data_IF_707939277882
#
_entry.id   IF_707939277882
#
_cell.length_a   1.000
_cell.length_b   1.000
_cell.length_c   1.000
_cell.angle_alpha   90.00
_cell.angle_beta   90.00
_cell.angle_gamma   90.00
#
_symmetry.space_group_name_H-M   'P 1'
#
loop_
_entity.id
_entity.type
_entity.pdbx_description
1 polymer ?
#
# COMPACT_ATOMS: atom_id res chain seq x y z
N UNK A 1 18.31 -8.20 -4.57
CA UNK A 1 18.26 -6.23 -4.79
C UNK A 1 20.15 -6.68 -4.79
N UNK A 2 20.94 -6.56 -3.33
CA UNK A 2 22.35 -6.41 -3.74
C UNK A 2 22.89 -7.34 -4.81
N UNK A 3 22.67 -8.63 -5.69
CA UNK A 3 23.06 -9.38 -6.30
C UNK A 3 23.30 -8.83 -7.70
N UNK A 4 22.04 -7.52 -8.06
CA UNK A 4 22.27 -6.73 -9.50
C UNK A 4 23.30 -5.42 -9.40
N UNK A 5 23.07 -5.09 -8.48
CA UNK A 5 24.09 -3.78 -7.92
C UNK A 5 25.31 -4.25 -7.47
N UNK A 6 25.35 -5.66 -7.23
CA UNK A 6 27.18 -6.16 -7.27
C UNK A 6 27.46 -6.67 -8.65
N UNK A 7 26.43 -7.16 -9.19
CA UNK A 7 26.34 -7.57 -10.78
C UNK A 7 26.80 -6.36 -11.80
N UNK A 8 26.44 -5.75 -11.43
CA UNK A 8 26.63 -4.01 -12.36
C UNK A 8 28.10 -3.31 -12.33
N UNK A 9 28.41 -3.57 -11.07
CA UNK A 9 29.35 -2.67 -10.34
C UNK A 9 30.58 -3.64 -10.86
N UNK A 10 30.65 -4.88 -11.21
CA UNK A 10 31.54 -5.87 -11.37
C UNK A 10 31.92 -6.24 -12.98
N UNK A 11 30.65 -5.67 -13.75
CA UNK A 11 30.82 -5.96 -15.22
C UNK A 11 31.46 -5.00 -15.52
N UNK A 12 32.05 -5.57 -17.06
CA UNK A 12 32.75 -4.22 -17.38
C UNK A 12 32.39 -4.43 -18.84
N UNK A 13 31.68 -5.53 -19.49
CA UNK A 13 30.87 -4.81 -20.91
C UNK A 13 29.46 -4.18 -20.51
N UNK A 14 29.47 -3.57 -21.39
CA UNK A 14 28.33 -2.26 -21.65
C UNK A 14 26.85 -3.45 -21.94
N UNK A 15 26.67 -4.23 -22.58
CA UNK A 15 25.99 -4.99 -23.17
C UNK A 15 25.58 -5.77 -21.39
N UNK A 16 26.58 -6.57 -21.43
CA UNK A 16 26.01 -7.25 -20.08
C UNK A 16 25.45 -6.23 -19.08
N UNK A 17 25.95 -5.37 -18.67
CA UNK A 17 25.80 -4.13 -17.68
C UNK A 17 23.95 -3.67 -18.09
N UNK A 18 23.49 -3.51 -19.42
CA UNK A 18 22.54 -3.36 -20.08
C UNK A 18 21.27 -3.98 -19.69
N UNK A 19 21.61 -5.53 -19.96
CA UNK A 19 21.33 -7.11 -19.56
C UNK A 19 21.06 -6.91 -18.00
N UNK A 20 21.43 -6.63 -16.92
CA UNK A 20 21.61 -6.23 -15.60
C UNK A 20 20.62 -5.26 -15.13
N UNK A 21 20.54 -4.06 -15.56
CA UNK A 21 19.73 -3.22 -15.76
C UNK A 21 18.37 -3.70 -16.23
N UNK A 22 17.88 -4.23 -16.80
CA UNK A 22 16.85 -4.82 -17.87
C UNK A 22 16.05 -5.73 -17.02
N UNK A 23 16.87 -6.81 -16.64
CA UNK A 23 16.31 -7.99 -15.64
C UNK A 23 16.32 -6.89 -14.30
N UNK A 24 16.79 -5.93 -13.83
CA UNK A 24 16.26 -5.12 -12.57
C UNK A 24 15.21 -4.72 -12.64
N UNK A 25 15.07 -3.92 -13.37
CA UNK A 25 13.43 -3.06 -13.98
C UNK A 25 12.15 -4.38 -14.07
N UNK A 26 12.62 -5.76 -15.00
CA UNK A 26 11.92 -6.83 -15.01
C UNK A 26 11.59 -6.87 -13.66
N UNK A 27 12.96 -7.69 -12.92
CA UNK A 27 12.46 -8.13 -11.35
C UNK A 27 11.44 -7.26 -10.48
N UNK A 28 11.94 -5.81 -10.86
CA UNK A 28 10.61 -4.67 -9.95
C UNK A 28 9.46 -4.87 -10.57
N UNK A 29 9.05 -5.07 -11.47
CA UNK A 29 7.76 -5.51 -12.36
C UNK A 29 7.20 -6.57 -12.21
N UNK A 30 8.03 -7.59 -11.43
CA UNK A 30 7.54 -8.93 -10.77
C UNK A 30 6.49 -8.56 -9.63
N UNK A 31 6.88 -7.62 -8.84
CA UNK A 31 6.28 -7.69 -7.33
C UNK A 31 5.27 -6.46 -7.89
N UNK A 32 4.15 -6.80 -7.19
CA UNK A 32 2.63 -6.11 -7.66
C UNK A 32 2.51 -4.60 -7.21
N UNK A 33 3.22 -4.30 -6.00
CA UNK A 33 3.06 -3.22 -5.51
C UNK A 33 4.47 -1.95 -5.98
N UNK A 34 5.40 -2.74 -5.72
CA UNK A 34 6.45 -2.00 -7.03
C UNK A 34 6.01 -1.89 -8.32
N UNK A 35 5.01 -2.69 -8.74
CA UNK A 35 4.94 -2.47 -10.43
C UNK A 35 3.93 -1.18 -10.44
N UNK A 36 2.65 -1.09 -9.45
CA UNK A 36 2.21 0.01 -8.76
C UNK A 36 2.68 1.43 -8.95
N UNK A 37 3.95 1.28 -8.16
CA UNK A 37 4.94 2.03 -7.73
C UNK A 37 5.70 2.81 -9.14
N UNK A 38 6.01 1.93 -9.59
CA UNK A 38 6.61 2.04 -11.17
C UNK A 38 5.52 2.80 -12.47
N UNK A 39 4.55 2.43 -12.21
CA UNK A 39 3.37 2.70 -13.07
C UNK A 39 2.75 4.34 -12.90
N UNK A 40 3.04 4.52 -11.30
CA UNK A 40 2.26 5.92 -11.01
C UNK A 40 3.52 7.24 -11.36
N UNK A 41 4.63 7.01 -10.82
CA UNK A 41 6.12 7.20 -11.26
C UNK A 41 5.97 7.78 -13.20
N UNK A 42 5.30 6.69 -13.66
CA UNK A 42 5.47 6.95 -15.30
C UNK A 42 3.85 7.90 -15.49
N UNK A 43 2.63 7.26 -14.67
CA UNK A 43 1.56 8.34 -15.20
C UNK A 43 1.83 9.79 -14.76
N UNK A 44 2.34 10.20 -13.52
CA UNK A 44 3.08 11.41 -13.05
C UNK A 44 3.57 12.38 -14.25
N UNK A 45 4.73 11.54 -14.60
CA UNK A 45 5.55 11.94 -15.32
C UNK A 45 5.41 12.50 -17.00
N UNK A 46 4.14 11.49 -17.70
CA UNK A 46 3.73 11.47 -18.97
C UNK A 46 3.11 13.31 -19.00
N UNK A 47 2.61 13.86 -17.49
CA UNK A 47 1.56 14.94 -17.51
C UNK A 47 2.79 15.94 -17.78
N UNK A 48 4.33 16.14 -17.24
CA UNK A 48 4.38 17.28 -17.95
C UNK A 48 5.67 17.52 -19.25
N UNK A 49 5.15 16.17 -20.35
CA UNK A 49 5.28 16.14 -21.51
C UNK A 49 4.63 17.05 -22.20
N UNK A 50 4.58 18.33 -22.12
CA UNK A 50 4.91 19.53 -23.67
C UNK A 50 5.63 19.10 -24.21
N UNK A 51 5.45 19.34 -25.71
CA UNK A 51 6.32 19.14 -26.90
C UNK A 51 7.41 19.00 -26.93
N UNK A 52 8.40 18.60 -27.86
CA UNK A 52 10.35 17.98 -28.01
C UNK A 52 10.44 19.49 -28.17
N UNK A 53 11.24 19.95 -27.33
CA UNK A 53 12.36 20.66 -27.89
C UNK A 53 13.27 20.47 -28.85
N UNK A 54 14.00 21.22 -29.68
CA UNK A 54 14.19 20.18 -31.03
C UNK A 54 16.06 20.32 -30.52
N UNK A 55 16.53 21.00 -29.10
CA UNK A 55 17.74 21.26 -29.22
C UNK A 55 18.16 20.80 -27.38
N UNK A 56 18.89 19.57 -27.37
CA UNK A 56 19.13 19.10 -26.34
C UNK A 56 20.74 19.73 -26.08
N UNK A 57 20.84 20.29 -24.61
CA UNK A 57 21.87 20.95 -24.28
C UNK A 57 22.61 19.71 -23.08
N UNK A 58 23.71 19.21 -23.86
CA UNK A 58 24.59 18.28 -23.30
C UNK A 58 24.57 18.34 -21.64
N UNK A 59 24.83 19.46 -21.20
CA UNK A 59 25.28 19.81 -19.82
C UNK A 59 24.21 20.37 -18.88
N UNK A 60 22.64 20.37 -19.26
CA UNK A 60 21.27 20.10 -18.86
C UNK A 60 21.69 19.13 -17.94
N UNK A 61 21.72 17.76 -18.71
CA UNK A 61 21.06 16.69 -18.98
C UNK A 61 21.91 15.72 -17.94
N UNK A 62 23.42 15.94 -17.56
CA UNK A 62 24.46 15.93 -17.11
C UNK A 62 23.94 16.14 -15.42
N UNK A 63 23.50 17.33 -15.42
CA UNK A 63 23.13 17.77 -14.04
C UNK A 63 21.58 17.72 -13.55
N UNK A 64 21.09 16.72 -13.88
CA UNK A 64 19.78 16.24 -13.37
C UNK A 64 19.82 15.57 -12.06
N UNK A 65 18.85 16.79 -10.93
CA UNK A 65 18.43 16.42 -9.59
C UNK A 65 16.83 15.12 -10.44
N UNK A 66 17.19 13.63 -10.69
CA UNK A 66 16.03 13.00 -10.27
C UNK A 66 14.68 12.77 -11.62
N UNK A 67 14.18 14.35 -11.80
CA UNK A 67 13.24 14.69 -12.34
C UNK A 67 13.06 14.36 -14.31
N UNK A 68 14.65 14.55 -14.74
CA UNK A 68 14.38 14.99 -16.26
C UNK A 68 14.78 13.00 -16.12
N UNK A 69 14.71 12.29 -15.43
CA UNK A 69 14.67 10.73 -15.58
C UNK A 69 13.14 10.60 -15.86
N UNK A 70 12.19 10.95 -16.10
CA UNK A 70 11.05 10.65 -15.72
C UNK A 70 10.59 11.75 -17.79
N UNK A 71 11.63 12.25 -18.71
CA UNK A 71 11.05 12.42 -19.79
C UNK A 71 10.79 11.39 -20.96
N UNK A 72 10.58 11.56 -22.21
CA UNK A 72 10.10 11.02 -23.05
C UNK A 72 11.52 10.22 -23.52
N UNK A 73 12.43 10.91 -22.91
CA UNK A 73 13.93 10.24 -23.78
C UNK A 73 14.34 8.63 -23.23
N UNK A 74 14.34 8.83 -21.74
CA UNK A 74 14.11 7.54 -21.15
C UNK A 74 13.43 6.67 -21.10
N UNK A 75 12.13 6.92 -21.33
CA UNK A 75 11.28 5.82 -22.40
C UNK A 75 11.59 5.15 -23.47
N UNK A 76 12.10 5.96 -24.11
CA UNK A 76 12.70 5.90 -25.74
C UNK A 76 13.76 4.82 -25.60
N UNK A 77 14.99 4.60 -24.62
CA UNK A 77 16.05 4.38 -24.48
C UNK A 77 15.33 2.53 -23.02
N UNK A 78 14.45 3.17 -22.86
CA UNK A 78 14.24 2.20 -21.74
C UNK A 78 13.19 0.67 -22.90
N UNK A 79 12.66 1.36 -23.84
CA UNK A 79 12.27 0.39 -24.98
C UNK A 79 13.48 0.19 -25.64
N UNK A 80 14.14 0.81 -25.98
CA UNK A 80 15.67 0.41 -26.79
C UNK A 80 15.81 -0.89 -26.12
N UNK A 81 15.91 -0.84 -24.55
CA UNK A 81 16.59 -1.59 -23.82
C UNK A 81 15.99 -3.22 -23.94
N UNK A 82 14.52 -3.07 -23.96
CA UNK A 82 13.66 -4.33 -24.66
C UNK A 82 13.80 -5.18 -25.76
N UNK A 83 13.94 -3.76 -27.08
CA UNK A 83 14.45 -4.19 -28.09
C UNK A 83 15.81 -5.21 -28.09
N UNK A 84 16.84 -4.68 -27.29
CA UNK A 84 18.28 -5.36 -27.33
C UNK A 84 18.22 -6.49 -26.34
N UNK A 85 17.52 -6.24 -25.16
CA UNK A 85 17.38 -7.61 -24.77
C UNK A 85 16.56 -8.72 -25.48
N UNK A 86 15.90 -9.04 -26.32
CA UNK A 86 15.02 -9.38 -27.49
C UNK A 86 16.12 -9.92 -28.17
N UNK A 87 16.89 -9.12 -29.49
CA UNK A 87 17.76 -9.28 -30.01
C UNK A 87 18.66 -9.71 -29.44
N UNK A 88 19.89 -9.86 -28.21
CA UNK A 88 20.55 -10.43 -27.73
C UNK A 88 20.14 -11.97 -26.94
N UNK A 89 19.17 -11.89 -26.84
CA UNK A 89 18.30 -13.55 -26.06
C UNK A 89 18.47 -14.39 -27.56
N UNK A 90 18.11 -13.88 -28.67
CA UNK A 90 18.40 -14.32 -30.30
C UNK A 90 19.21 -14.55 -30.26
N UNK A 91 20.17 -13.92 -30.64
CA UNK A 91 21.51 -14.21 -30.86
C UNK A 91 22.47 -15.19 -29.61
N UNK A 92 22.10 -15.18 -28.51
CA UNK A 92 22.42 -15.88 -27.74
C UNK A 92 22.48 -17.52 -28.09
N UNK A 93 20.61 -17.62 -28.54
CA UNK A 93 20.22 -18.99 -28.67
C UNK A 93 20.25 -19.52 -30.18
N UNK A 94 21.08 -18.53 -31.05
CA UNK A 94 21.72 -18.98 -32.67
C UNK A 94 22.35 -18.14 -33.01
N UNK A 95 23.62 -19.20 -32.91
CA UNK A 95 25.43 -18.78 -33.12
C UNK A 95 25.38 -17.61 -34.03
N UNK A 96 25.56 -16.60 -33.52
CA UNK A 96 25.22 -15.47 -34.32
C UNK A 96 26.48 -15.93 -35.70
N UNK A 97 26.35 -15.81 -36.84
CA UNK A 97 27.17 -15.93 -38.31
C UNK A 97 27.50 -14.60 -38.68
N UNK A 98 26.43 -13.72 -38.91
CA UNK A 98 26.49 -12.64 -39.43
C UNK A 98 27.02 -11.28 -38.69
N UNK A 99 27.90 -10.53 -39.28
CA UNK A 99 28.68 -9.20 -38.33
C UNK A 99 28.17 -8.28 -38.42
N UNK A 100 26.81 -8.11 -39.42
CA UNK A 100 26.26 -6.54 -39.47
C UNK A 100 24.95 -6.50 -38.96
N UNK A 101 24.65 -7.71 -37.99
CA UNK A 101 23.77 -7.32 -37.09
C UNK A 101 24.43 -6.65 -35.82
N UNK A 102 25.07 -7.60 -35.42
CA UNK A 102 26.57 -6.99 -34.80
C UNK A 102 26.97 -5.66 -34.69
N UNK A 103 27.26 -5.30 -35.63
CA UNK A 103 27.84 -3.94 -35.85
C UNK A 103 26.49 -3.26 -36.09
N UNK A 104 25.63 -3.05 -35.96
CA UNK A 104 24.36 -1.97 -36.20
C UNK A 104 24.11 -1.93 -34.85
N UNK A 105 23.45 -2.81 -33.79
CA UNK A 105 23.54 -2.95 -32.70
C UNK A 105 24.74 -2.18 -31.75
N UNK A 106 26.33 -2.57 -32.19
CA UNK A 106 27.13 -1.73 -31.73
C UNK A 106 27.62 -0.33 -31.78
N UNK A 107 27.31 0.49 -33.06
CA UNK A 107 27.24 1.72 -33.36
C UNK A 107 25.72 2.38 -32.38
N UNK A 108 25.10 1.57 -32.69
CA UNK A 108 23.17 2.37 -31.67
C UNK A 108 23.81 2.59 -30.24
N UNK A 109 24.67 1.93 -29.70
CA UNK A 109 24.88 1.74 -28.23
C UNK A 109 26.01 2.09 -27.71
N UNK A 110 26.94 2.19 -28.23
CA UNK A 110 28.59 3.03 -28.45
C UNK A 110 28.84 4.07 -28.34
N UNK A 111 28.12 4.93 -28.28
CA UNK A 111 27.51 5.98 -28.27
C UNK A 111 27.56 7.07 -26.77
N UNK A 112 28.94 8.01 -26.50
CA UNK A 112 29.33 8.30 -25.71
C UNK A 112 28.23 8.27 -24.51
N UNK A 113 27.40 9.02 -24.39
CA UNK A 113 26.45 9.07 -23.77
C UNK A 113 25.26 7.87 -22.93
N UNK A 114 25.34 6.66 -23.76
CA UNK A 114 25.15 5.85 -23.26
C UNK A 114 25.58 4.96 -22.45
N UNK A 115 27.19 5.25 -21.81
CA UNK A 115 27.24 4.92 -20.25
C UNK A 115 26.55 5.56 -19.14
N UNK A 116 26.95 6.83 -19.53
CA UNK A 116 26.65 7.71 -18.43
C UNK A 116 24.75 7.46 -18.09
N UNK A 117 24.15 7.71 -19.56
CA UNK A 117 22.61 7.50 -18.90
C UNK A 117 22.57 5.85 -17.96
N UNK A 118 23.25 4.87 -18.66
CA UNK A 118 23.22 3.67 -18.37
C UNK A 118 23.81 3.59 -16.22
N UNK A 119 24.88 4.11 -16.10
CA UNK A 119 24.95 4.60 -14.56
C UNK A 119 24.09 5.19 -14.11
N UNK A 120 23.51 6.52 -14.54
CA UNK A 120 22.55 7.04 -14.17
C UNK A 120 21.54 6.60 -13.99
N UNK A 121 20.69 5.49 -14.63
CA UNK A 121 19.55 5.11 -15.19
C UNK A 121 19.34 4.04 -13.92
N UNK A 122 20.76 2.91 -13.46
CA UNK A 122 20.56 1.79 -12.53
C UNK A 122 20.33 2.97 -11.01
N UNK A 123 21.51 3.87 -10.93
CA UNK A 123 21.42 4.88 -9.53
C UNK A 123 19.82 5.54 -8.94
N UNK A 124 19.13 6.07 -10.16
CA UNK A 124 18.16 6.42 -9.95
C UNK A 124 16.60 5.81 -9.62
N UNK A 125 16.35 4.57 -10.51
CA UNK A 125 15.33 3.33 -10.41
C UNK A 125 15.87 2.59 -8.91
N UNK A 126 17.21 2.67 -8.25
CA UNK A 126 17.31 1.88 -7.03
C UNK A 126 17.08 3.51 -5.90
N UNK A 127 17.22 4.84 -5.96
CA UNK A 127 17.44 5.50 -5.17
C UNK A 127 15.36 6.06 -5.31
N UNK A 128 14.90 6.59 -6.35
CA UNK A 128 13.64 6.88 -5.72
C UNK A 128 12.61 5.60 -5.83
N UNK A 129 12.53 4.59 -6.62
CA UNK A 129 11.92 3.32 -6.45
C UNK A 129 12.09 2.96 -4.77
N UNK A 130 13.36 3.03 -4.38
CA UNK A 130 13.56 2.63 -2.69
C UNK A 130 12.71 4.05 -1.83
N UNK A 131 12.84 4.98 -2.43
CA UNK A 131 12.21 6.30 -1.91
C UNK A 131 10.21 6.53 -1.51
N UNK A 132 10.03 5.78 -2.44
CA UNK A 132 8.97 5.73 -2.92
C UNK A 132 8.42 4.11 -2.54
N UNK A 133 8.79 3.30 -2.39
CA UNK A 133 8.38 2.17 -1.57
C UNK A 133 8.63 2.27 -0.42
N UNK A 134 9.48 3.10 0.19
CA UNK A 134 9.78 3.07 1.67
C UNK A 134 8.55 4.23 2.16
N UNK A 135 8.36 5.00 1.35
CA UNK A 135 6.62 6.02 1.15
C UNK A 135 5.90 5.17 1.43
N UNK A 136 5.65 4.61 0.35
CA UNK A 136 4.51 3.68 0.11
C UNK A 136 4.59 2.78 1.34
N UNK A 137 5.72 1.72 1.81
CA UNK A 137 5.18 0.80 2.81
C UNK A 137 5.06 1.97 4.14
N UNK A 138 5.33 2.34 4.03
CA UNK A 138 5.55 4.03 5.42
C UNK A 138 3.59 4.34 5.47
N UNK A 139 3.42 4.60 4.49
CA UNK A 139 1.94 5.59 4.33
C UNK A 139 1.16 3.92 3.69
N UNK A 140 1.17 2.72 3.66
CA UNK A 140 0.72 1.48 3.18
C UNK A 140 1.04 0.68 4.88
N UNK A 141 1.28 0.82 5.68
CA UNK A 141 1.51 0.17 6.81
C UNK A 141 0.33 1.34 7.91
N UNK A 142 -0.78 1.46 6.89
CA UNK A 142 -2.14 1.74 7.86
C UNK A 142 -1.71 0.95 9.18
N UNK A 143 -1.28 2.15 10.57
CA UNK A 143 -1.42 1.06 11.64
C UNK A 143 -2.88 0.55 11.49
N UNK A 144 -3.64 0.84 10.83
CA UNK A 144 -5.17 0.62 11.42
C UNK A 144 -5.76 -0.74 10.75
N UNK A 145 -4.89 -1.42 9.71
CA UNK A 145 -5.13 -2.49 8.39
C UNK A 145 -5.36 -3.52 9.33
N UNK A 146 -4.38 -3.98 10.19
CA UNK A 146 -5.04 -5.13 11.45
C UNK A 146 -5.66 -4.89 12.69
N UNK A 147 -5.88 -3.31 12.62
CA UNK A 147 -6.65 -3.08 14.30
C UNK A 147 -8.06 -3.15 14.17
N UNK A 148 -8.20 -3.32 15.77
CA UNK A 148 -9.85 -3.20 15.38
C UNK A 148 -10.32 -1.85 16.57
N UNK A 149 -10.93 -1.18 16.14
CA UNK A 149 -11.40 0.45 16.88
C UNK A 149 -12.32 1.04 16.20
N UNK A 150 -12.75 2.02 16.99
CA UNK A 150 -13.89 2.89 16.61
C UNK A 150 -13.29 4.05 16.38
N UNK A 151 -13.69 4.61 15.15
CA UNK A 151 -14.19 5.96 14.79
C UNK A 151 -15.07 6.76 15.41
N UNK A 152 -14.87 7.46 16.49
CA UNK A 152 -16.38 8.07 17.55
C UNK A 152 -17.15 8.88 16.59
N UNK A 153 -16.32 10.29 16.23
CA UNK A 153 -16.92 10.89 15.50
C UNK A 153 -17.69 10.61 14.41
N UNK A 154 -17.17 9.54 13.51
CA UNK A 154 -18.31 9.34 12.29
C UNK A 154 -18.78 7.87 12.60
N UNK A 155 -18.74 7.45 13.70
CA UNK A 155 -19.79 6.55 13.85
C UNK A 155 -19.26 5.19 13.63
N UNK A 156 -17.79 4.92 12.70
CA UNK A 156 -17.13 3.99 11.80
C UNK A 156 -16.27 3.60 12.71
N UNK A 157 -16.81 1.61 13.01
CA UNK A 157 -16.46 0.50 13.26
C UNK A 157 -15.24 -0.48 12.61
N UNK A 158 -14.11 0.42 12.38
CA UNK A 158 -12.95 -0.75 11.82
C UNK A 158 -13.06 -2.06 12.90
N UNK A 159 -13.03 -3.44 11.85
CA UNK A 159 -12.70 -4.90 12.92
C UNK A 159 -11.59 -5.10 11.86
N UNK A 160 -10.64 -5.51 12.53
CA UNK A 160 -9.53 -5.92 11.33
C UNK A 160 -9.29 -5.07 10.24
N UNK A 161 -9.45 -3.87 10.34
CA UNK A 161 -8.87 -3.19 8.97
C UNK A 161 -10.64 -3.16 8.08
N UNK A 162 -11.47 -3.79 8.07
CA UNK A 162 -12.74 -4.12 7.56
C UNK A 162 -13.46 -3.15 8.28
N UNK A 163 -14.63 -2.12 7.57
CA UNK A 163 -15.11 -0.64 8.04
C UNK A 163 -16.31 -0.97 8.06
N UNK A 164 -17.64 -0.89 9.11
CA UNK A 164 -18.51 -0.82 9.31
C UNK A 164 -19.15 0.30 9.91
N UNK A 165 -20.28 0.73 9.03
CA UNK A 165 -20.97 1.94 9.26
C UNK A 165 -21.90 1.92 10.25
N UNK A 166 -21.52 2.16 11.31
CA UNK A 166 -22.84 1.95 12.29
C UNK A 166 -23.98 2.84 11.94
N UNK A 167 -24.12 4.38 12.58
CA UNK A 167 -24.78 4.89 11.66
C UNK A 167 -24.41 6.09 10.62
N UNK A 168 -25.47 6.56 10.35
CA UNK A 168 -25.57 7.89 9.57
C UNK A 168 -24.68 8.76 10.25
N UNK A 169 -24.34 9.91 10.27
CA UNK A 169 -23.64 11.70 10.47
C UNK A 169 -24.84 11.86 11.44
N UNK A 170 -24.63 12.70 12.32
CA UNK A 170 -25.59 13.18 13.49
C UNK A 170 -26.32 11.88 13.80
N UNK A 171 -26.44 11.35 14.28
CA UNK A 171 -27.55 10.39 14.86
C UNK A 171 -26.52 9.80 15.83
N UNK A 172 -26.64 10.20 17.67
CA UNK A 172 -26.50 9.04 18.99
C UNK A 172 -27.27 8.25 18.95
N UNK A 173 -26.64 6.79 18.58
CA UNK A 173 -27.74 5.60 18.98
C UNK A 173 -27.13 4.43 19.28
N UNK A 174 -28.16 3.88 20.44
CA UNK A 174 -27.46 2.89 21.13
C UNK A 174 -26.49 2.36 20.87
N UNK A 175 -26.03 1.62 19.69
CA UNK A 175 -24.97 0.84 19.19
C UNK A 175 -23.47 1.51 19.22
N UNK A 176 -23.94 3.23 18.79
CA UNK A 176 -23.01 4.30 19.07
C UNK A 176 -22.21 4.03 20.55
N UNK A 177 -23.32 4.32 21.83
CA UNK A 177 -23.14 4.59 22.89
C UNK A 177 -22.18 3.15 23.41
N UNK A 178 -22.86 1.93 23.22
CA UNK A 178 -22.17 0.70 23.22
C UNK A 178 -20.10 0.44 23.11
N UNK A 179 -20.36 1.13 21.55
CA UNK A 179 -19.30 1.06 21.34
C UNK A 179 -18.20 2.39 21.79
N UNK A 180 -18.38 3.31 22.19
CA UNK A 180 -18.35 4.31 22.89
C UNK A 180 -17.88 3.98 23.71
N UNK A 181 -18.19 3.45 24.66
CA UNK A 181 -18.17 2.63 26.24
C UNK A 181 -16.57 1.80 26.19
N UNK A 182 -16.90 1.17 24.78
CA UNK A 182 -16.10 -0.28 24.67
C UNK A 182 -14.51 0.36 24.22
N UNK A 183 -14.13 1.18 23.27
CA UNK A 183 -13.48 1.85 22.65
C UNK A 183 -13.06 3.47 23.10
N UNK A 184 -14.07 4.10 23.62
CA UNK A 184 -13.10 5.00 23.95
C UNK A 184 -12.97 5.44 25.46
N UNK A 185 -14.31 4.76 26.45
CA UNK A 185 -14.20 5.18 27.53
C UNK A 185 -13.12 4.26 28.06
N UNK A 186 -13.25 3.08 27.77
CA UNK A 186 -12.57 1.65 28.00
C UNK A 186 -11.63 1.09 27.48
N UNK A 187 -10.84 2.13 26.27
CA UNK A 187 -9.47 2.03 25.61
C UNK A 187 -8.43 1.09 25.96
N UNK A 188 -8.68 1.16 27.00
CA UNK A 188 -7.05 0.31 27.87
C UNK A 188 -7.53 -0.90 28.19
N UNK A 189 -8.86 -1.23 28.57
CA UNK A 189 -9.37 -2.37 28.71
C UNK A 189 -10.16 -3.63 27.88
N UNK A 190 -9.77 -3.14 27.10
CA UNK A 190 -10.47 -4.06 25.56
C UNK A 190 -11.11 -5.46 26.38
N UNK A 191 -10.17 -6.44 26.42
CA UNK A 191 -10.08 -7.64 26.68
C UNK A 191 -11.23 -8.23 28.41
N UNK A 192 -11.08 -7.11 28.87
CA UNK A 192 -12.40 -6.97 30.27
C UNK A 192 -13.96 -7.53 29.91
N UNK A 193 -14.69 -7.62 30.65
CA UNK A 193 -15.97 -7.47 30.86
C UNK A 193 -16.81 -6.37 31.02
N UNK A 194 -17.46 -5.99 30.14
CA UNK A 194 -18.49 -4.89 30.69
C UNK A 194 -19.82 -5.14 30.67
N UNK A 195 -19.89 -4.58 32.36
CA UNK A 195 -21.29 -4.58 32.92
C UNK A 195 -22.48 -3.65 31.81
N UNK A 196 -23.28 -4.51 32.07
CA UNK A 196 -24.80 -3.33 31.33
C UNK A 196 -25.12 -2.20 32.38
N UNK A 197 -25.25 -2.62 33.58
CA UNK A 197 -24.87 -1.31 34.15
C UNK A 197 -24.25 -0.53 34.72
N UNK A 198 -23.00 -0.34 34.13
CA UNK A 198 -21.51 0.25 33.96
C UNK A 198 -21.80 1.27 32.68
N UNK A 199 -22.25 0.61 31.68
CA UNK A 199 -22.70 0.88 30.05
C UNK A 199 -23.59 1.70 30.57
N UNK A 200 -24.31 1.37 31.30
CA UNK A 200 -26.10 1.92 31.44
C UNK A 200 -25.90 3.35 32.11
N UNK A 201 -24.52 3.55 33.52
CA UNK A 201 -24.62 4.95 34.00
C UNK A 201 -23.98 6.02 33.40
N UNK A 202 -22.74 5.36 32.87
CA UNK A 202 -21.86 5.98 32.08
C UNK A 202 -22.42 6.98 30.63
N UNK A 203 -22.66 5.64 30.27
CA UNK A 203 -23.23 6.42 28.73
C UNK A 203 -24.71 6.82 28.29
N UNK A 204 -25.59 6.25 29.29
CA UNK A 204 -27.34 6.34 29.01
C UNK A 204 -27.50 7.12 30.30
N UNK A 205 -26.43 7.46 31.22
CA UNK A 205 -27.15 8.44 32.74
C UNK A 205 -28.47 7.52 32.93
N UNK A 206 -28.68 6.07 32.86
CA UNK A 206 -29.57 5.40 33.74
C UNK A 206 -29.34 4.85 35.28
N UNK A 207 -29.35 6.06 35.98
CA UNK A 207 -28.94 5.40 37.97
C UNK A 207 -29.70 4.72 38.38
N UNK A 208 -30.95 3.98 37.56
CA UNK A 208 -32.12 3.56 38.32
C UNK A 208 -31.41 1.91 37.65
N UNK A 209 -30.69 1.50 37.22
CA UNK A 209 -30.92 0.38 36.00
C UNK A 209 -31.03 -0.93 36.53
N UNK A 210 -30.33 -0.98 38.09
CA UNK A 210 -30.41 -2.25 39.12
C UNK A 210 -31.67 -2.28 39.73
N UNK A 211 -32.55 -1.10 39.62
CA UNK A 211 -34.03 -1.03 40.41
C UNK A 211 -35.27 -2.13 39.40
N UNK A 212 -34.89 -2.08 38.00
CA UNK A 212 -35.96 -2.81 37.16
C UNK A 212 -35.30 -4.57 36.56
N UNK A 213 -36.31 -5.48 36.59
CA UNK A 213 -35.36 -6.50 36.17
C UNK A 213 -35.03 -6.66 34.84
N UNK A 214 -35.69 -6.04 33.76
CA UNK A 214 -35.43 -6.38 32.16
C UNK A 214 -34.73 -4.67 31.76
N UNK A 215 -34.18 -4.75 32.53
CA UNK A 215 -33.21 -3.36 31.85
C UNK A 215 -32.13 -3.72 30.70
N UNK A 216 -31.58 -4.73 31.53
CA UNK A 216 -30.84 -5.68 30.60
C UNK A 216 -31.40 -5.75 28.88
N UNK A 217 -32.46 -5.99 28.47
CA UNK A 217 -33.13 -5.99 27.39
C UNK A 217 -32.42 -5.24 26.18
N UNK A 218 -32.58 -3.65 26.75
CA UNK A 218 -32.07 -2.57 25.69
C UNK A 218 -30.53 -3.49 25.15
N UNK A 219 -29.96 -3.43 26.21
CA UNK A 219 -28.52 -3.61 26.22
C UNK A 219 -27.99 -4.65 25.19
N UNK A 220 -28.62 -5.98 25.62
CA UNK A 220 -28.58 -7.02 25.08
C UNK A 220 -29.41 -7.16 24.12
N UNK A 221 -30.47 -6.54 23.32
CA UNK A 221 -30.80 -6.36 21.67
C UNK A 221 -30.26 -5.42 21.18
N UNK A 222 -29.10 -4.72 21.44
CA UNK A 222 -28.71 -3.39 20.70
C UNK A 222 -27.41 -4.45 20.73
N UNK A 223 -26.92 -5.30 21.50
CA UNK A 223 -25.67 -6.07 20.88
C UNK A 223 -26.06 -7.22 20.23
N UNK A 224 -27.30 -7.80 19.93
CA UNK A 224 -27.20 -8.39 19.21
C UNK A 224 -27.71 -8.02 18.03
N UNK A 225 -28.04 -6.56 17.53
CA UNK A 225 -28.59 -6.12 16.35
C UNK A 225 -27.33 -5.40 15.87
N UNK A 226 -26.67 -4.71 16.81
CA UNK A 226 -24.66 -4.99 16.27
C UNK A 226 -23.88 -5.95 15.39
N UNK A 227 -24.27 -6.90 16.51
CA UNK A 227 -23.53 -8.42 15.59
C UNK A 227 -23.96 -8.55 14.22
N UNK A 228 -25.44 -8.65 14.24
CA UNK A 228 -26.33 -9.21 12.79
C UNK A 228 -25.65 -7.77 11.89
N UNK A 229 -25.81 -6.79 12.21
CA UNK A 229 -25.09 -5.46 11.07
C UNK A 229 -23.61 -5.91 11.21
N UNK A 230 -22.62 -6.04 11.98
CA UNK A 230 -21.67 -6.76 11.64
C UNK A 230 -21.14 -7.71 10.34
N UNK A 231 -22.48 -8.82 10.78
CA UNK A 231 -22.25 -9.96 10.43
C UNK A 231 -22.83 -9.74 8.59
N UNK A 232 -23.83 -9.06 8.28
CA UNK A 232 -24.42 -8.82 7.24
C UNK A 232 -22.95 -7.99 6.61
N UNK A 233 -22.38 -6.82 6.86
CA UNK A 233 -21.45 -5.69 6.40
C UNK A 233 -20.35 -6.49 5.72
N UNK A 234 -19.63 -7.03 6.63
CA UNK A 234 -18.66 -7.85 6.75
C UNK A 234 -17.84 -8.89 6.68
N UNK A 235 -19.24 -10.17 7.41
CA UNK A 235 -19.10 -11.39 7.59
C UNK A 235 -18.45 -11.90 8.71
N UNK A 236 -18.36 -11.36 10.07
CA UNK A 236 -17.82 -11.31 11.11
C UNK A 236 -18.98 -11.65 11.60
N UNK A 237 -19.17 -13.02 12.52
CA UNK A 237 -19.99 -13.52 13.61
C UNK A 237 -19.43 -13.31 14.61
N UNK A 238 -20.17 -13.13 15.72
CA UNK A 238 -19.89 -12.82 17.11
C UNK A 238 -18.80 -12.24 17.46
N UNK A 239 -18.99 -10.75 17.00
CA UNK A 239 -18.19 -9.46 17.06
C UNK A 239 -17.84 -9.56 19.20
N UNK A 240 -19.28 -9.52 19.58
CA UNK A 240 -19.69 -9.53 21.09
C UNK A 240 -20.10 -10.60 21.10
N UNK A 241 -19.80 -10.83 22.71
CA UNK A 241 -20.25 -12.13 23.38
C UNK A 241 -20.50 -11.45 24.37
N UNK A 242 -22.41 -11.51 24.64
CA UNK A 242 -23.30 -11.41 25.57
C UNK A 242 -23.84 -11.73 26.38
N UNK A 243 -24.46 -11.65 27.35
CA UNK A 243 -25.66 -12.50 28.01
C UNK A 243 -26.93 -11.31 28.60
N UNK A 244 -27.72 -12.41 29.59
CA UNK A 244 -29.33 -11.77 29.67
C UNK A 244 -29.04 -11.67 31.20
N UNK A 245 -30.18 -10.78 32.15
CA UNK A 245 -29.87 -10.92 33.74
C UNK A 245 -29.71 -9.87 34.24
N UNK A 246 -29.64 -9.88 35.52
CA UNK A 246 -29.21 -8.87 36.14
C UNK A 246 -27.74 -8.57 36.72
N UNK A 247 -26.78 -9.70 36.26
CA UNK A 247 -25.15 -8.97 35.96
C UNK A 247 -25.51 -9.81 34.44
N UNK A 248 -25.81 -8.49 33.73
CA UNK A 248 -25.75 -9.05 32.07
C UNK A 248 -24.54 -8.08 32.22
N UNK A 249 -23.99 -8.85 31.23
CA UNK A 249 -22.62 -7.89 30.72
C UNK A 249 -21.98 -8.42 28.89
N UNK A 250 -21.17 -7.67 28.87
CA UNK A 250 -20.89 -7.69 27.15
C UNK A 250 -19.26 -7.74 26.78
N UNK A 251 -18.52 -8.56 26.33
CA UNK A 251 -17.09 -8.69 25.68
C UNK A 251 -16.90 -8.94 24.47
N UNK A 252 -16.05 -8.12 24.15
CA UNK A 252 -15.23 -8.18 22.58
C UNK A 252 -14.72 -9.93 22.75
N UNK A 253 -14.91 -10.56 21.46
CA UNK A 253 -14.38 -12.07 21.18
C UNK A 253 -12.86 -11.52 20.95
N UNK A 254 -11.63 -12.02 21.88
CA UNK A 254 -10.55 -11.63 21.43
C UNK A 254 -9.60 -12.17 20.01
N UNK A 255 -10.77 -12.80 19.64
CA UNK A 255 -9.89 -13.28 18.10
C UNK A 255 -9.81 -12.20 17.26
N UNK A 256 -10.63 -10.95 17.37
CA UNK A 256 -11.66 -9.36 16.44
C UNK A 256 -10.28 -8.67 17.12
N UNK A 257 -9.23 -8.92 18.54
CA UNK A 257 -9.05 -7.95 18.74
C UNK A 257 -7.45 -7.65 18.17
#
# INVERSE_FOLDING_TARGET
>A
MNEFARLFSIERNIFQRFVIVYKYIRFCNSDPLVKDVLQKIFDDTAKYIGEPEENLDEDKFLDVKGQALFSREFWIYYNNLEIIYGKMKKIKNCKLKDKEDFNTLYRLFSKPYSKQMLELSFKIVNSEVFDRLDQECFFSHNENDDKTYFEDDKSILYVKGKKVKINKQDKITNAHKILHHIFISNKDNLIDDFFYSEIAEDEFGELDYKSRKNNWKKYHNTCSDLNKKIELDIGIKNFLKFNTGRKGKLKLNPKYL
#
